data_IF_410761828531
#
_entry.id   IF_410761828531
#
_cell.length_a   1.000
_cell.length_b   1.000
_cell.length_c   1.000
_cell.angle_alpha   90.00
_cell.angle_beta   90.00
_cell.angle_gamma   90.00
#
_symmetry.space_group_name_H-M   'P 1'
#
loop_
_entity.id
_entity.type
_entity.pdbx_description
1 polymer ?
#
# COMPACT_ATOMS: atom_id res chain seq x y z
N UNK A 1 14.69 2.96 29.75
CA UNK A 1 13.38 3.45 28.92
C UNK A 1 12.70 4.17 29.37
N UNK A 2 12.02 5.15 29.89
CA UNK A 2 11.21 5.61 30.05
C UNK A 2 9.95 5.50 29.79
N UNK A 3 8.83 5.33 30.92
CA UNK A 3 7.68 4.58 30.37
C UNK A 3 7.08 5.95 29.48
N UNK A 4 7.26 7.31 29.83
CA UNK A 4 7.10 8.53 28.60
C UNK A 4 7.41 8.45 27.49
N UNK A 5 8.77 7.63 27.53
CA UNK A 5 9.36 7.35 26.14
C UNK A 5 8.66 6.47 25.17
N UNK A 6 8.10 5.34 25.81
CA UNK A 6 7.21 4.82 24.91
C UNK A 6 6.53 4.75 24.68
N UNK A 7 5.35 5.39 25.53
CA UNK A 7 4.38 6.49 25.49
C UNK A 7 4.11 6.48 24.14
N UNK A 8 4.89 8.04 24.12
CA UNK A 8 5.24 8.83 22.87
C UNK A 8 5.89 8.26 21.94
N UNK A 9 6.31 7.13 21.76
CA UNK A 9 6.49 6.68 20.80
C UNK A 9 5.26 5.34 19.86
N UNK A 10 4.89 4.88 20.84
CA UNK A 10 3.65 4.28 20.56
C UNK A 10 2.49 5.48 20.00
N UNK A 11 2.06 6.13 20.69
CA UNK A 11 1.60 7.77 19.98
C UNK A 11 1.56 7.52 18.81
N UNK A 12 3.19 7.81 18.53
CA UNK A 12 3.57 8.13 17.12
C UNK A 12 2.99 7.12 15.82
N UNK A 13 2.55 6.08 16.29
CA UNK A 13 2.25 4.82 15.85
C UNK A 13 0.77 4.34 15.17
N UNK A 14 0.01 4.92 16.32
CA UNK A 14 -1.73 5.32 16.51
C UNK A 14 -1.95 5.62 15.46
N UNK A 15 -2.98 5.70 14.47
CA UNK A 15 -3.98 6.00 13.78
C UNK A 15 -5.37 5.73 13.81
N UNK A 16 -6.05 6.95 13.80
CA UNK A 16 -7.57 6.97 13.96
C UNK A 16 -8.73 5.65 13.19
N UNK A 17 -8.32 5.58 12.25
CA UNK A 17 -8.39 4.57 11.53
C UNK A 17 -7.28 3.90 11.20
N UNK A 18 -7.94 2.20 10.43
CA UNK A 18 -7.33 1.11 9.46
C UNK A 18 -7.65 0.67 8.62
N UNK A 19 -7.20 0.91 7.30
CA UNK A 19 -7.92 -0.31 6.40
C UNK A 19 -7.53 -2.15 7.47
N UNK A 20 -8.41 -2.63 6.39
CA UNK A 20 -8.21 -4.01 7.15
C UNK A 20 -6.75 -4.52 7.24
N UNK A 21 -6.53 -4.41 5.83
CA UNK A 21 -5.23 -5.07 4.71
C UNK A 21 -4.11 -4.46 5.70
N UNK A 22 -4.04 -2.87 5.99
CA UNK A 22 -2.99 -1.94 6.69
C UNK A 22 -2.86 -2.72 8.19
N UNK A 23 -4.29 -3.32 8.83
CA UNK A 23 -4.56 -3.51 10.30
C UNK A 23 -3.62 -4.68 10.50
N UNK A 24 -3.99 -5.67 9.34
CA UNK A 24 -2.94 -7.39 9.57
C UNK A 24 -1.70 -6.52 9.45
N UNK A 25 -0.97 -6.14 8.18
CA UNK A 25 0.50 -6.13 8.68
C UNK A 25 0.84 -5.27 9.68
N UNK A 26 0.38 -3.88 9.95
CA UNK A 26 0.88 -3.04 10.91
C UNK A 26 0.58 -3.40 12.10
N UNK A 27 -0.16 -3.49 12.11
CA UNK A 27 -0.79 -3.88 13.70
C UNK A 27 -0.36 -5.57 14.37
N UNK A 28 -0.90 -6.22 13.50
CA UNK A 28 -0.73 -7.68 13.73
C UNK A 28 0.39 -8.26 14.08
N UNK A 29 1.11 -7.95 12.32
CA UNK A 29 2.52 -8.68 12.08
C UNK A 29 4.05 -7.32 12.94
N UNK A 30 3.53 -6.52 12.05
CA UNK A 30 4.68 -5.72 12.30
C UNK A 30 5.09 -5.30 13.50
N UNK A 31 4.00 -4.85 14.49
CA UNK A 31 3.96 -3.83 15.60
C UNK A 31 4.25 -5.09 16.88
N UNK A 32 3.63 -5.80 16.81
CA UNK A 32 3.59 -7.21 17.69
C UNK A 32 4.86 -7.73 17.71
N UNK A 33 5.71 -8.58 16.24
CA UNK A 33 6.92 -9.00 16.49
C UNK A 33 8.58 -8.53 16.04
N UNK A 34 7.83 -7.63 15.01
CA UNK A 34 9.07 -6.94 14.31
C UNK A 34 9.50 -5.96 14.68
N UNK A 35 8.46 -5.05 15.16
CA UNK A 35 9.29 -3.60 15.02
C UNK A 35 10.28 -3.21 16.40
N UNK A 36 9.93 -3.36 17.39
CA UNK A 36 10.54 -3.79 18.92
C UNK A 36 11.93 -4.22 18.54
N UNK A 37 11.94 -5.57 18.20
CA UNK A 37 13.53 -6.42 17.77
C UNK A 37 14.18 -5.82 17.03
N UNK A 38 13.56 -5.10 15.69
CA UNK A 38 14.44 -4.36 14.43
C UNK A 38 14.23 -2.80 15.35
N UNK A 39 13.99 -2.12 15.93
CA UNK A 39 14.46 -1.04 16.76
C UNK A 39 15.46 -0.73 17.74
N UNK A 40 15.75 -1.71 18.29
CA UNK A 40 16.98 -2.21 19.21
C UNK A 40 18.18 -2.10 18.20
N UNK A 41 18.56 -2.72 16.85
CA UNK A 41 19.24 -2.82 16.32
C UNK A 41 19.64 -1.32 15.34
N UNK A 42 20.67 -1.41 14.97
CA UNK A 42 21.50 0.42 14.19
C UNK A 42 20.96 0.17 12.89
N UNK A 43 19.91 -0.65 12.62
CA UNK A 43 19.29 -0.31 10.98
C UNK A 43 18.76 0.73 10.84
N UNK A 44 18.80 1.10 9.69
CA UNK A 44 18.01 2.52 9.17
C UNK A 44 17.02 2.18 8.45
N UNK A 45 16.10 2.92 8.49
CA UNK A 45 14.74 3.03 7.66
C UNK A 45 15.06 2.90 6.23
N UNK A 46 16.05 3.64 5.75
CA UNK A 46 16.21 3.85 4.43
C UNK A 46 17.08 2.30 3.75
N UNK A 47 17.64 1.54 4.81
CA UNK A 47 18.42 0.39 4.65
C UNK A 47 17.08 -0.67 4.31
N UNK A 48 16.24 -0.79 4.77
CA UNK A 48 14.89 -1.19 4.66
C UNK A 48 14.25 -1.09 3.46
N UNK A 49 13.70 0.03 2.99
CA UNK A 49 13.51 0.58 1.97
C UNK A 49 14.53 -0.03 0.68
N UNK A 50 15.45 0.01 0.44
CA UNK A 50 16.96 -0.53 0.01
C UNK A 50 16.41 -2.23 -0.44
N UNK A 51 16.12 -2.67 0.58
CA UNK A 51 16.01 -3.96 0.84
C UNK A 51 14.64 -4.59 0.49
N UNK A 52 13.65 -3.37 0.25
CA UNK A 52 12.31 -3.53 -0.16
C UNK A 52 12.55 -4.08 -1.50
N UNK A 53 13.10 -3.03 -2.11
CA UNK A 53 13.06 -2.97 -3.69
C UNK A 53 14.28 -3.77 -4.21
N UNK A 54 15.12 -4.53 -3.21
CA UNK A 54 15.35 -5.90 -3.86
C UNK A 54 14.32 -7.12 -3.53
N UNK A 55 13.96 -6.90 -2.60
CA UNK A 55 13.29 -8.34 -2.97
C UNK A 55 11.86 -8.33 -4.21
N UNK A 56 11.40 -6.61 -4.38
CA UNK A 56 10.55 -6.45 -5.47
C UNK A 56 11.40 -6.68 -6.75
N UNK A 57 12.63 -6.45 -7.02
CA UNK A 57 13.73 -7.05 -8.13
C UNK A 57 13.27 -8.65 -8.20
N UNK A 58 13.71 -8.74 -7.27
CA UNK A 58 13.73 -10.66 -6.90
C UNK A 58 12.52 -11.33 -7.24
N UNK A 59 11.41 -10.42 -7.19
CA UNK A 59 9.99 -11.25 -7.38
C UNK A 59 9.89 -11.32 -8.90
N UNK A 60 10.33 -9.64 -9.56
CA UNK A 60 10.78 -9.71 -11.11
C UNK A 60 11.05 -11.22 -11.39
N UNK A 61 12.46 -10.74 -11.59
CA UNK A 61 13.24 -12.26 -12.16
C UNK A 61 13.02 -13.39 -11.67
N UNK A 62 11.90 -14.05 -10.36
CA UNK A 62 11.26 -15.06 -10.41
C UNK A 62 10.09 -15.02 -11.42
N UNK A 63 9.57 -13.91 -11.41
CA UNK A 63 8.19 -13.90 -12.87
C UNK A 63 9.11 -14.22 -14.20
N UNK A 64 10.47 -14.31 -14.27
CA UNK A 64 10.84 -13.71 -15.69
C UNK A 64 11.08 -15.35 -15.92
N UNK A 65 11.48 -16.80 -14.86
CA UNK A 65 12.08 -17.56 -14.41
C UNK A 65 10.06 -18.68 -14.51
N UNK A 66 9.62 -18.03 -14.42
CA UNK A 66 8.44 -18.99 -14.24
C UNK A 66 7.88 -19.42 -12.86
N UNK A 67 8.67 -18.96 -12.33
CA UNK A 67 8.51 -19.45 -10.58
C UNK A 67 7.43 -18.79 -9.99
N UNK A 68 6.17 -18.71 -10.31
CA UNK A 68 5.22 -17.30 -9.53
C UNK A 68 5.13 -17.75 -8.17
N UNK A 69 5.14 -19.04 -7.50
CA UNK A 69 4.67 -19.55 -6.40
C UNK A 69 5.55 -18.19 -5.35
N UNK A 70 7.21 -18.88 -5.73
CA UNK A 70 8.16 -17.62 -5.20
C UNK A 70 8.04 -16.17 -5.79
N UNK A 71 8.34 -15.95 -6.72
CA UNK A 71 7.38 -14.35 -7.37
C UNK A 71 6.82 -13.89 -6.19
N UNK A 72 5.43 -14.28 -6.10
CA UNK A 72 4.52 -13.84 -5.29
C UNK A 72 4.52 -13.75 -3.51
N UNK A 73 5.33 -14.43 -3.05
CA UNK A 73 5.99 -14.18 -1.98
C UNK A 73 6.98 -13.80 -1.60
N UNK A 74 7.86 -13.24 -2.50
CA UNK A 74 8.99 -12.02 -2.52
C UNK A 74 8.14 -10.88 -2.49
N UNK A 75 7.06 -10.67 -3.32
CA UNK A 75 6.23 -9.65 -3.62
C UNK A 75 5.66 -9.01 -2.10
N UNK A 76 5.24 -10.10 -1.45
CA UNK A 76 4.49 -9.67 -0.19
C UNK A 76 5.47 -9.64 0.79
N UNK A 77 6.87 -9.83 1.01
CA UNK A 77 8.26 -9.65 1.49
C UNK A 77 8.40 -8.42 0.97
N UNK A 78 8.64 -8.15 -0.08
CA UNK A 78 8.72 -6.46 -0.39
C UNK A 78 7.83 -5.32 0.24
N UNK A 79 5.98 -5.78 0.48
CA UNK A 79 5.75 -4.71 0.99
C UNK A 79 5.37 -4.79 2.34
N UNK A 80 5.54 -5.86 3.03
CA UNK A 80 6.11 -5.98 4.33
C UNK A 80 7.10 -4.90 4.77
N UNK A 81 8.16 -5.28 4.59
CA UNK A 81 9.52 -4.72 4.36
C UNK A 81 9.20 -2.59 4.38
N UNK A 82 8.34 -2.45 3.13
CA UNK A 82 7.66 -1.23 2.77
C UNK A 82 7.15 -0.67 4.36
N UNK A 83 6.31 -1.58 4.53
CA UNK A 83 5.74 -0.97 5.66
C UNK A 83 6.67 -1.19 7.13
N UNK A 84 7.42 -1.54 6.96
CA UNK A 84 8.53 -1.80 8.52
C UNK A 84 9.42 -0.31 8.29
N UNK A 85 9.41 -0.36 7.03
CA UNK A 85 10.45 1.11 7.01
C UNK A 85 9.81 2.52 7.51
N UNK A 86 8.86 2.65 7.04
CA UNK A 86 7.44 3.88 7.07
C UNK A 86 7.65 3.90 8.95
N UNK A 87 6.87 2.42 9.47
CA UNK A 87 7.46 2.26 10.61
C UNK A 87 7.91 2.68 11.78
N UNK A 88 9.50 2.01 10.97
CA UNK A 88 10.70 2.38 11.89
C UNK A 88 11.14 3.52 11.64
N UNK A 89 10.91 4.51 11.03
CA UNK A 89 11.10 6.03 10.44
C UNK A 89 10.71 6.43 11.64
N UNK A 90 8.56 6.42 12.15
CA UNK A 90 8.49 6.70 13.09
C UNK A 90 8.64 6.66 14.47
N UNK A 91 9.16 5.47 14.83
CA UNK A 91 9.59 5.37 15.46
C UNK A 91 10.62 5.80 16.25
N UNK A 92 11.86 5.46 15.48
CA UNK A 92 13.23 6.18 15.78
C UNK A 92 13.27 7.36 15.47
N UNK A 93 12.04 8.05 15.04
CA UNK A 93 11.92 9.57 15.18
C UNK A 93 13.23 10.17 13.31
N UNK A 94 13.82 8.70 12.65
CA UNK A 94 14.39 9.39 11.78
C UNK A 94 13.97 9.66 10.82
N UNK A 95 12.69 10.29 10.47
CA UNK A 95 11.76 10.64 9.01
C UNK A 95 12.64 11.59 8.36
N UNK A 96 12.80 11.59 7.21
CA UNK A 96 14.11 13.03 6.40
C UNK A 96 12.89 12.89 5.14
N UNK A 97 13.08 14.02 4.53
CA UNK A 97 12.36 14.37 3.02
C UNK A 97 12.82 13.43 1.77
N UNK A 98 14.44 12.86 2.16
CA UNK A 98 15.04 11.83 1.11
C UNK A 98 14.70 10.71 1.43
N UNK A 99 14.86 9.86 2.51
CA UNK A 99 13.99 8.80 2.67
C UNK A 99 12.13 8.94 2.46
N UNK A 100 11.39 9.84 2.35
CA UNK A 100 9.96 9.64 1.90
C UNK A 100 10.01 9.73 0.63
N UNK A 101 11.24 10.34 0.09
CA UNK A 101 11.12 10.69 -1.51
C UNK A 101 11.78 8.93 -2.41
N UNK A 102 12.38 8.09 -1.40
CA UNK A 102 12.84 7.14 -1.83
C UNK A 102 12.20 5.90 -1.88
N UNK A 103 11.13 5.89 -0.70
CA UNK A 103 9.87 5.30 -0.42
C UNK A 103 9.13 5.22 -1.86
N UNK A 104 8.71 6.05 -2.11
CA UNK A 104 7.52 6.89 -2.54
C UNK A 104 7.96 6.15 -4.37
N UNK A 105 9.52 6.73 -4.49
CA UNK A 105 10.21 6.16 -5.67
C UNK A 105 9.91 4.70 -6.39
N UNK A 106 10.41 4.23 -5.35
CA UNK A 106 9.99 2.57 -4.87
C UNK A 106 8.98 1.84 -5.08
N UNK A 107 8.21 2.63 -4.36
CA UNK A 107 6.49 2.10 -4.51
C UNK A 107 5.93 2.39 -6.28
N UNK A 108 6.59 3.53 -6.59
CA UNK A 108 5.42 3.68 -8.20
C UNK A 108 6.24 2.62 -9.46
N UNK A 109 7.93 2.72 -8.64
CA UNK A 109 8.44 1.38 -9.77
C UNK A 109 8.02 0.50 -9.79
N UNK A 110 7.51 -0.28 -8.28
CA UNK A 110 7.31 -1.51 -8.71
C UNK A 110 5.78 -1.77 -8.52
N UNK A 111 4.91 -1.22 -8.47
CA UNK A 111 3.67 -1.20 -8.49
C UNK A 111 3.49 -1.07 -9.94
N UNK A 112 3.71 0.54 -10.92
CA UNK A 112 3.62 0.36 -12.17
C UNK A 112 4.35 -0.69 -12.48
N UNK A 113 5.87 -0.77 -12.28
CA UNK A 113 6.83 -1.84 -12.99
C UNK A 113 5.85 -3.20 -13.96
N UNK A 114 5.48 -3.88 -12.33
CA UNK A 114 4.67 -4.98 -12.34
C UNK A 114 4.04 -5.58 -13.54
N UNK A 115 2.82 -4.22 -13.61
CA UNK A 115 2.21 -4.80 -14.73
C UNK A 115 2.88 -4.31 -16.12
N UNK A 116 3.97 -3.56 -16.23
CA UNK A 116 4.72 -3.19 -17.42
C UNK A 116 5.66 -4.73 -17.46
N UNK A 117 6.17 -5.02 -16.66
CA UNK A 117 6.80 -5.98 -16.77
C UNK A 117 6.03 -7.30 -17.53
N UNK A 118 5.12 -7.73 -16.35
CA UNK A 118 4.03 -9.07 -17.00
C UNK A 118 3.65 -8.75 -18.50
N UNK A 119 3.78 -7.67 -18.76
CA UNK A 119 3.56 -7.45 -20.67
C UNK A 119 4.02 -7.25 -21.61
N UNK A 120 5.98 -6.98 -21.25
CA UNK A 120 7.02 -7.51 -21.88
C UNK A 120 7.48 -9.07 -21.60
N UNK A 121 6.98 -9.61 -20.51
CA UNK A 121 6.86 -11.14 -20.75
C UNK A 121 6.04 -12.15 -21.11
N UNK A 122 5.30 -11.34 -21.70
CA UNK A 122 3.85 -11.75 -22.89
C UNK A 122 2.56 -12.63 -21.89
N UNK A 123 2.55 -12.27 -20.36
CA UNK A 123 1.90 -13.13 -19.64
C UNK A 123 0.43 -11.79 -19.13
N UNK A 124 0.54 -10.83 -19.99
CA UNK A 124 -1.11 -10.28 -20.15
C UNK A 124 -0.93 -9.43 -21.37
N UNK A 125 -1.79 -9.50 -21.52
CA UNK A 125 -2.26 -8.23 -22.85
C UNK A 125 -2.46 -6.79 -22.85
N UNK A 126 -1.54 -5.98 -23.64
CA UNK A 126 -2.07 -4.94 -23.68
C UNK A 126 -3.04 -4.01 -23.14
N UNK A 127 -3.94 -4.66 -23.75
CA UNK A 127 -5.18 -4.10 -22.98
C UNK A 127 -5.32 -4.08 -21.66
N UNK A 128 -5.01 -5.07 -21.00
CA UNK A 128 -4.76 -5.09 -19.00
C UNK A 128 -4.18 -4.39 -18.80
N UNK A 129 -2.84 -4.71 -19.23
CA UNK A 129 -1.70 -3.77 -18.97
C UNK A 129 -2.43 -1.88 -19.02
N UNK A 130 -2.67 -1.80 -19.76
CA UNK A 130 -3.14 0.04 -19.89
C UNK A 130 -4.19 0.01 -19.14
N UNK A 131 -5.66 -0.70 -18.67
CA UNK A 131 -6.63 -0.54 -17.95
C UNK A 131 -5.80 -0.53 -16.40
N UNK A 132 -5.07 -1.57 -16.17
CA UNK A 132 -4.69 -1.57 -14.58
C UNK A 132 -3.59 -0.10 -14.54
N UNK A 133 -2.73 0.20 -15.45
CA UNK A 133 -2.49 1.66 -15.34
C UNK A 133 -2.65 2.67 -15.12
N UNK A 134 -3.49 2.69 -16.37
CA UNK A 134 -4.52 3.92 -16.48
C UNK A 134 -5.50 4.38 -15.42
N UNK A 135 -6.43 3.18 -14.90
CA UNK A 135 -6.96 2.91 -13.41
C UNK A 135 -6.46 3.24 -11.88
N UNK A 136 -5.41 3.12 -11.79
CA UNK A 136 -4.37 2.85 -10.36
C UNK A 136 -4.08 4.40 -10.56
N UNK A 137 -3.46 4.70 -11.47
CA UNK A 137 -2.96 6.64 -11.87
C UNK A 137 -4.02 7.18 -11.78
N UNK A 138 -5.15 7.56 -12.78
CA UNK A 138 -6.18 8.02 -12.41
C UNK A 138 -6.66 8.07 -10.82
N UNK A 139 -7.06 6.97 -10.14
CA UNK A 139 -7.32 7.23 -9.25
C UNK A 139 -6.21 7.94 -8.12
N UNK A 140 -4.92 7.75 -8.14
CA UNK A 140 -3.84 8.34 -7.76
C UNK A 140 -3.58 10.17 -7.84
N UNK A 141 -4.28 10.21 -9.26
CA UNK A 141 -4.01 11.70 -9.26
C UNK A 141 -5.51 12.31 -8.70
N UNK A 142 -6.66 11.68 -9.15
CA UNK A 142 -7.55 12.63 -8.38
C UNK A 142 -7.91 12.46 -6.62
N UNK A 143 -7.57 11.24 -6.13
CA UNK A 143 -7.59 11.39 -4.89
C UNK A 143 -6.57 12.58 -4.41
N UNK A 144 -5.41 12.79 -4.95
CA UNK A 144 -4.53 13.45 -4.07
C UNK A 144 -4.95 15.07 -4.58
N UNK A 145 -4.89 15.30 -5.64
CA UNK A 145 -5.37 16.24 -6.56
C UNK A 145 -6.28 16.82 -6.16
N UNK A 146 -7.80 16.23 -6.21
CA UNK A 146 -8.94 16.76 -5.67
C UNK A 146 -9.62 16.34 -4.74
N UNK A 147 -9.84 14.97 -4.69
CA UNK A 147 -9.98 14.49 -3.35
C UNK A 147 -9.70 15.10 -1.89
N UNK A 148 -8.54 15.09 -1.97
CA UNK A 148 -7.63 15.53 -0.75
C UNK A 148 -7.63 17.05 -0.17
N UNK A 149 -7.88 17.79 -1.69
CA UNK A 149 -8.01 18.91 -1.36
C UNK A 149 -9.36 19.55 -1.01
N UNK A 150 -10.48 18.49 -1.33
CA UNK A 150 -11.52 18.82 -1.02
C UNK A 150 -12.32 18.72 0.43
N UNK A 151 -11.12 17.55 0.91
CA UNK A 151 -11.68 16.81 2.01
C UNK A 151 -10.91 17.99 2.99
N UNK A 152 -9.77 18.67 3.38
CA UNK A 152 -9.40 19.72 3.79
C UNK A 152 -10.19 20.69 4.02
N UNK A 153 -11.26 21.22 2.77
CA UNK A 153 -12.83 22.18 2.96
C UNK A 153 -13.91 21.96 4.34
N UNK A 154 -13.45 20.24 4.04
CA UNK A 154 -15.23 19.72 4.86
C UNK A 154 -14.29 19.87 5.90
N UNK A 155 -15.32 19.90 7.20
CA UNK A 155 -15.24 19.65 8.94
C UNK A 155 -15.52 18.21 8.89
N UNK A 156 -16.22 17.83 7.85
CA UNK A 156 -16.38 16.31 8.20
C UNK A 156 -17.06 15.80 7.02
N UNK A 157 -17.04 14.51 6.92
CA UNK A 157 -17.68 13.93 5.41
C UNK A 157 -18.39 13.24 5.76
N UNK A 158 -19.84 13.41 5.60
CA UNK A 158 -20.63 12.27 5.58
C UNK A 158 -20.86 10.93 4.77
N UNK A 159 -20.26 10.10 5.31
CA UNK A 159 -19.84 8.52 4.90
C UNK A 159 -21.14 7.89 5.00
N UNK A 160 -21.79 6.90 4.17
CA UNK A 160 -22.98 6.39 3.97
C UNK A 160 -22.98 4.22 3.91
N UNK A 161 -23.51 4.15 4.03
CA UNK A 161 -23.35 2.31 3.52
C UNK A 161 -22.77 1.43 4.60
N UNK A 162 -22.16 0.77 3.90
CA UNK A 162 -21.37 -0.26 4.48
C UNK A 162 -19.84 0.49 5.22
N UNK A 163 -19.56 1.74 4.10
CA UNK A 163 -18.28 2.40 4.26
C UNK A 163 -18.26 2.84 5.90
N UNK A 164 -19.26 3.63 6.32
CA UNK A 164 -20.29 4.16 7.30
C UNK A 164 -20.03 2.99 8.28
N UNK A 165 -21.15 1.86 8.50
CA UNK A 165 -20.27 0.72 9.18
C UNK A 165 -18.98 0.21 9.67
N UNK A 166 -18.24 0.33 8.81
CA UNK A 166 -16.92 0.04 9.07
C UNK A 166 -16.33 1.00 9.86
N UNK A 167 -16.40 2.13 9.41
CA UNK A 167 -15.59 3.53 10.24
C UNK A 167 -16.11 3.53 11.92
N UNK A 168 -17.51 3.51 11.35
CA UNK A 168 -17.63 2.77 12.97
C UNK A 168 -17.64 2.87 13.91
N UNK A 169 -16.38 0.90 13.46
CA UNK A 169 -16.30 0.42 14.11
C UNK A 169 -14.32 0.40 13.96
N UNK A 170 -13.62 1.69 13.79
CA UNK A 170 -12.42 1.85 13.36
C UNK A 170 -11.76 1.36 12.13
N UNK A 171 -12.43 1.01 10.91
CA UNK A 171 -12.05 0.44 9.89
C UNK A 171 -12.32 1.28 8.69
N UNK A 172 -11.32 1.10 7.94
CA UNK A 172 -11.27 2.02 6.78
C UNK A 172 -11.73 0.93 5.51
N UNK A 173 -12.90 1.32 4.93
CA UNK A 173 -13.49 0.47 3.50
C UNK A 173 -13.02 0.66 2.44
N UNK A 174 -11.61 0.42 1.70
CA UNK A 174 -11.18 1.24 0.55
C UNK A 174 -9.91 0.36 0.24
N UNK A 175 -9.22 0.44 -1.31
CA UNK A 175 -7.81 0.20 -1.64
C UNK A 175 -6.64 0.67 -0.58
N UNK A 176 -5.84 0.32 -0.35
CA UNK A 176 -4.42 0.35 0.46
C UNK A 176 -3.13 -0.26 -0.55
N UNK A 177 -2.41 0.59 -0.45
CA UNK A 177 -1.21 -0.32 -0.51
C UNK A 177 -1.10 -2.07 -0.33
N UNK A 178 -1.38 -2.33 1.22
CA UNK A 178 -1.09 -3.43 1.85
C UNK A 178 -2.56 -4.50 0.87
N UNK A 179 -3.20 -4.10 0.47
CA UNK A 179 -4.75 -4.64 -0.74
C UNK A 179 -4.08 -5.13 -1.71
N UNK A 180 -3.64 -4.20 -2.65
CA UNK A 180 -2.82 -4.03 -3.80
C UNK A 180 -1.63 -4.61 -3.89
N UNK A 181 -0.82 -5.17 -2.73
CA UNK A 181 0.06 -5.96 -2.91
C UNK A 181 -0.14 -7.84 -2.68
N UNK A 182 -1.24 -7.45 -1.21
CA UNK A 182 -2.00 -9.43 -1.73
C UNK A 182 -3.14 -9.70 -2.86
N UNK A 183 -3.51 -8.88 -3.41
CA UNK A 183 -4.43 -9.11 -4.83
C UNK A 183 -2.91 -9.57 -6.36
N UNK A 184 -2.06 -8.70 -5.81
CA UNK A 184 -1.03 -8.48 -6.78
C UNK A 184 -0.17 -10.19 -6.61
N UNK A 185 0.61 -10.23 -5.68
CA UNK A 185 0.57 -11.26 -4.70
C UNK A 185 0.01 -12.99 -5.12
N UNK A 186 -1.33 -12.55 -4.74
CA UNK A 186 -2.45 -13.61 -5.03
C UNK A 186 -2.44 -14.10 -7.08
N UNK A 187 -2.64 -12.88 -7.19
CA UNK A 187 -2.53 -12.85 -8.72
C UNK A 187 -0.83 -13.65 -9.51
N UNK A 188 -0.26 -13.58 -9.03
CA UNK A 188 0.69 -14.14 -9.69
C UNK A 188 1.18 -15.17 -8.90
N UNK A 189 0.76 -15.69 -7.75
CA UNK A 189 0.89 -16.86 -7.45
C UNK A 189 0.10 -17.98 -7.93
N UNK A 190 -1.24 -17.72 -8.69
CA UNK A 190 -2.00 -18.97 -8.94
C UNK A 190 -1.93 -18.46 -10.78
N UNK A 191 -0.90 -17.78 -11.30
CA UNK A 191 -0.99 -17.52 -12.45
C UNK A 191 -2.15 -16.93 -13.35
N UNK A 192 -2.75 -16.09 -12.80
CA UNK A 192 -3.67 -15.56 -13.12
C UNK A 192 -3.66 -13.99 -13.00
N UNK A 193 -2.91 -13.54 -14.18
CA UNK A 193 -2.52 -12.58 -14.63
C UNK A 193 -3.22 -10.98 -14.96
N UNK A 194 -4.37 -11.48 -16.10
CA UNK A 194 -4.89 -11.15 -16.69
C UNK A 194 -6.25 -10.70 -15.84
N UNK A 195 -6.56 -12.18 -14.82
CA UNK A 195 -7.66 -11.61 -14.03
C UNK A 195 -7.29 -10.43 -13.01
N UNK A 196 -5.96 -10.42 -12.66
CA UNK A 196 -5.68 -9.87 -11.49
C UNK A 196 -5.48 -8.29 -11.90
N UNK A 197 -4.82 -7.88 -13.17
CA UNK A 197 -5.18 -6.53 -13.44
C UNK A 197 -6.53 -5.89 -13.63
N UNK A 198 -7.56 -7.10 -14.17
CA UNK A 198 -8.51 -6.07 -14.49
C UNK A 198 -9.58 -5.89 -12.79
N UNK A 199 -8.97 -7.35 -11.80
CA UNK A 199 -9.38 -7.18 -10.30
C UNK A 199 -8.94 -5.91 -9.84
N UNK A 200 -7.71 -5.67 -10.39
CA UNK A 200 -6.68 -4.47 -9.40
C UNK A 200 -7.61 -3.10 -10.17
N UNK A 201 -7.58 -3.12 -11.25
CA UNK A 201 -7.93 -1.89 -12.10
C UNK A 201 -9.54 -1.47 -12.06
N UNK A 202 -10.94 -2.55 -11.64
CA UNK A 202 -11.94 -2.73 -11.23
C UNK A 202 -12.15 -2.15 -10.21
N UNK A 203 -11.27 -2.72 -8.78
CA UNK A 203 -11.64 -2.01 -7.71
C UNK A 203 -11.19 -0.33 -7.53
N UNK A 204 -10.16 -0.27 -8.26
CA UNK A 204 -9.47 1.26 -7.96
C UNK A 204 -10.99 1.93 -8.34
N UNK A 205 -11.24 1.89 -9.52
CA UNK A 205 -12.25 2.43 -10.38
C UNK A 205 -13.53 2.71 -9.42
N UNK A 206 -13.99 1.72 -9.02
CA UNK A 206 -15.12 1.69 -8.01
C UNK A 206 -14.81 2.17 -6.78
N UNK A 207 -13.39 2.21 -6.20
CA UNK A 207 -13.90 2.76 -5.11
C UNK A 207 -13.32 4.63 -5.31
N UNK A 208 -12.84 5.14 -6.23
CA UNK A 208 -12.74 6.45 -7.19
C UNK A 208 -14.35 6.80 -7.20
N UNK A 209 -15.18 6.15 -7.66
CA UNK A 209 -16.66 6.27 -7.50
C UNK A 209 -16.84 6.91 -6.58
N UNK A 210 -17.02 5.61 -5.94
CA UNK A 210 -17.65 5.63 -4.50
C UNK A 210 -17.15 6.84 -3.62
N UNK A 211 -16.06 7.14 -3.87
CA UNK A 211 -15.10 8.32 -3.38
C UNK A 211 -15.55 10.08 -3.58
N UNK A 212 -16.25 10.47 -4.67
CA UNK A 212 -16.77 11.03 -5.93
C UNK A 212 -17.94 11.50 -5.32
N UNK A 213 -18.71 10.34 -5.28
CA UNK A 213 -20.29 10.68 -4.79
C UNK A 213 -19.92 11.02 -3.44
N UNK A 214 -19.36 10.07 -2.36
CA UNK A 214 -19.32 10.99 -1.46
C UNK A 214 -18.75 12.51 -0.94
N UNK A 215 -18.03 13.17 -1.97
CA UNK A 215 -17.03 14.39 -1.78
C UNK A 215 -18.95 15.38 -2.26
N UNK A 216 -19.18 14.69 -3.34
CA UNK A 216 -20.50 15.15 -3.80
C UNK A 216 -21.53 15.62 -2.89
N UNK A 217 -21.95 14.42 -2.52
CA UNK A 217 -23.06 14.41 -1.25
C UNK A 217 -22.60 15.42 0.20
N UNK A 218 -21.44 15.62 0.18
CA UNK A 218 -20.82 16.10 1.21
C UNK A 218 -21.12 18.12 1.10
N UNK A 219 -20.95 18.24 -0.14
CA UNK A 219 -20.72 19.77 -0.44
C UNK A 219 -23.15 19.66 -0.65
N UNK A 220 -23.77 19.25 -0.93
CA UNK A 220 -24.94 19.30 -0.11
C UNK A 220 -25.58 18.99 0.83
#
# INVERSE_FOLDING_TARGET
MDLDEKLKKAQRLEKKSYYISEYLFRVLIIQKFILLPLAKTPITPNFITILSAIFAALSFYFIYLGHFICAGLLFLVYSLLDHIDGMLARYKNLSSKIGKLLDVSVDNLTFNGIFIFLFFCDLISLQACIFALVSMNIYNCITTFYILNQLRKLKSIKRFGLKKWFLDRGFLLGIDASLLAILISAGIMLGAFELMCYVVGGIFLFDLCYRLIAVSYTHL
#
